data_IF_140152965557
#
_entry.id   IF_140152965557
#
_cell.length_a   1.000
_cell.length_b   1.000
_cell.length_c   1.000
_cell.angle_alpha   90.00
_cell.angle_beta   90.00
_cell.angle_gamma   90.00
#
_symmetry.space_group_name_H-M   'P 1'
#
loop_
_entity.id
_entity.type
_entity.pdbx_description
1 polymer ?
#
# COMPACT_ATOMS: atom_id res chain seq x y z
N UNK A 1 -14.34 -4.46 -32.28
CA UNK A 1 -14.76 -3.55 -33.56
C UNK A 1 -15.66 -3.76 -34.10
N UNK A 2 -16.82 -2.61 -34.90
CA UNK A 2 -17.95 -2.76 -35.17
C UNK A 2 -17.86 -3.23 -36.67
N UNK A 3 -18.47 -4.49 -37.60
CA UNK A 3 -18.71 -4.76 -38.38
C UNK A 3 -18.49 -3.89 -39.92
N UNK A 4 -18.62 -2.80 -39.72
CA UNK A 4 -18.32 -1.67 -40.76
C UNK A 4 -16.52 -1.37 -40.61
N UNK A 5 -16.00 -1.45 -40.04
CA UNK A 5 -14.53 -1.23 -39.69
C UNK A 5 -13.89 -1.94 -40.54
N UNK A 6 -14.22 -3.21 -40.73
CA UNK A 6 -13.55 -4.26 -41.90
C UNK A 6 -13.92 -4.63 -42.58
N UNK A 7 -14.29 -3.72 -43.45
CA UNK A 7 -15.04 -3.86 -44.52
C UNK A 7 -13.88 -2.31 -45.35
N UNK A 8 -13.07 -1.67 -44.71
CA UNK A 8 -12.40 -0.46 -44.98
C UNK A 8 -11.15 -0.78 -44.69
N UNK A 9 -10.39 -2.15 -44.34
CA UNK A 9 -9.32 -2.36 -43.39
C UNK A 9 -8.31 -2.31 -44.68
N UNK A 10 -8.71 -2.26 -45.85
CA UNK A 10 -7.50 -1.98 -47.05
C UNK A 10 -7.01 -0.84 -47.38
N UNK A 11 -8.27 -0.07 -47.52
CA UNK A 11 -7.93 1.36 -47.74
C UNK A 11 -7.43 2.02 -46.51
N UNK A 12 -7.51 1.75 -45.06
CA UNK A 12 -7.06 2.06 -44.10
C UNK A 12 -5.47 1.61 -43.85
N UNK A 13 -5.15 0.49 -44.44
CA UNK A 13 -3.78 -0.67 -44.95
C UNK A 13 -3.10 0.56 -45.71
N UNK A 14 -3.83 0.63 -46.86
CA UNK A 14 -3.17 1.78 -48.03
C UNK A 14 -2.73 2.73 -47.88
N UNK A 15 -4.05 3.56 -46.87
CA UNK A 15 -3.32 5.04 -46.87
C UNK A 15 -2.05 5.17 -45.43
N UNK A 16 -1.72 3.64 -45.21
CA UNK A 16 -0.25 3.70 -44.25
C UNK A 16 -0.48 3.44 -42.81
N UNK A 17 -2.06 3.09 -42.28
CA UNK A 17 -2.34 2.92 -41.04
C UNK A 17 -1.91 1.03 -40.85
N UNK A 18 -1.48 1.00 -39.83
CA UNK A 18 -0.72 -0.37 -39.19
C UNK A 18 -2.38 -1.15 -39.16
N UNK A 19 -1.67 -2.57 -39.05
CA UNK A 19 -2.93 -3.68 -39.23
C UNK A 19 -3.44 -3.96 -38.14
N UNK A 20 -2.20 -3.60 -37.07
CA UNK A 20 -2.95 -3.89 -35.65
C UNK A 20 -1.92 -2.75 -34.83
N UNK A 21 -2.85 -2.11 -33.65
CA UNK A 21 -2.18 -1.29 -32.93
C UNK A 21 -2.04 -1.48 -31.51
N UNK A 22 -0.41 -2.48 -31.52
CA UNK A 22 0.21 -2.86 -30.85
C UNK A 22 0.35 -1.54 -29.74
N UNK A 23 0.94 -2.18 -28.18
CA UNK A 23 1.27 -1.03 -27.21
C UNK A 23 2.34 -0.73 -27.32
N UNK A 24 3.00 -0.50 -28.24
CA UNK A 24 4.56 0.11 -28.95
C UNK A 24 3.90 1.49 -29.45
N UNK A 25 2.99 0.71 -30.56
CA UNK A 25 2.67 2.19 -31.44
C UNK A 25 1.81 3.15 -30.49
N UNK A 26 0.94 2.53 -29.44
CA UNK A 26 0.28 3.13 -28.61
C UNK A 26 1.27 4.34 -27.72
N UNK A 27 2.11 3.81 -27.54
CA UNK A 27 3.28 4.54 -26.73
C UNK A 27 4.17 5.41 -27.64
N UNK A 28 4.54 5.27 -28.87
CA UNK A 28 4.91 6.38 -29.64
C UNK A 28 3.83 7.47 -30.02
N UNK A 29 2.40 7.45 -30.24
CA UNK A 29 1.72 8.27 -30.53
C UNK A 29 1.57 9.06 -28.87
N UNK A 30 1.67 8.90 -27.97
CA UNK A 30 1.35 9.05 -26.33
C UNK A 30 2.90 9.97 -26.17
N UNK A 31 4.37 9.71 -26.62
CA UNK A 31 5.39 10.63 -27.10
C UNK A 31 5.31 11.55 -27.93
N UNK A 32 4.65 10.88 -29.01
CA UNK A 32 4.64 12.22 -30.00
C UNK A 32 3.41 13.21 -29.81
N UNK A 33 2.02 13.12 -28.60
CA UNK A 33 1.44 13.81 -28.13
C UNK A 33 2.03 14.67 -26.91
N UNK A 34 2.70 14.00 -26.36
CA UNK A 34 4.22 14.39 -25.18
C UNK A 34 5.15 16.11 -26.00
N UNK A 35 5.67 15.50 -27.04
CA UNK A 35 6.55 16.57 -27.90
C UNK A 35 6.12 17.38 -28.01
N UNK A 36 4.71 17.37 -29.09
CA UNK A 36 4.09 18.58 -28.86
C UNK A 36 3.88 19.48 -28.00
N UNK A 37 3.06 19.07 -27.20
CA UNK A 37 2.59 20.19 -26.01
C UNK A 37 4.14 20.51 -24.86
N UNK A 38 5.20 20.34 -25.56
CA UNK A 38 6.52 20.69 -25.02
C UNK A 38 5.98 22.69 -24.74
N UNK A 39 5.30 23.07 -26.27
CA UNK A 39 4.85 24.37 -26.99
C UNK A 39 3.89 24.62 -26.25
N UNK A 40 3.36 25.99 -26.08
CA UNK A 40 1.96 25.53 -25.61
C UNK A 40 1.06 26.43 -27.04
N UNK A 41 0.15 25.04 -26.71
CA UNK A 41 -1.42 25.03 -27.19
C UNK A 41 -2.65 25.24 -27.08
N UNK A 42 -3.54 25.25 -27.89
CA UNK A 42 -4.72 26.23 -27.62
C UNK A 42 -5.23 25.07 -26.52
N UNK A 43 -6.62 26.05 -25.79
CA UNK A 43 -7.28 24.85 -24.80
C UNK A 43 -7.96 23.94 -25.67
N UNK A 44 -8.18 24.51 -27.13
CA UNK A 44 -9.41 23.23 -27.76
C UNK A 44 -8.37 21.94 -28.03
N UNK A 45 -7.37 22.52 -28.14
CA UNK A 45 -6.26 21.43 -29.50
C UNK A 45 -5.96 20.55 -27.85
N UNK A 46 -5.54 21.50 -26.81
CA UNK A 46 -5.16 20.36 -25.46
C UNK A 46 -6.44 19.29 -24.96
N UNK A 47 -7.94 19.81 -24.84
CA UNK A 47 -8.80 19.24 -24.74
C UNK A 47 -9.02 18.17 -25.58
N UNK A 48 -9.20 18.15 -26.87
CA UNK A 48 -8.98 17.61 -27.74
C UNK A 48 -7.65 16.16 -27.46
N UNK A 49 -6.54 16.36 -26.84
CA UNK A 49 -5.36 15.79 -27.42
C UNK A 49 -5.82 14.74 -25.82
N UNK A 50 -5.72 15.77 -25.15
CA UNK A 50 -6.10 14.95 -23.59
C UNK A 50 -7.52 13.86 -24.01
N UNK A 51 -8.45 14.02 -24.66
CA UNK A 51 -9.11 13.28 -24.79
C UNK A 51 -8.52 11.29 -25.52
N UNK A 52 -7.99 12.31 -26.08
CA UNK A 52 -7.48 10.96 -26.98
C UNK A 52 -5.87 10.35 -26.69
N UNK A 53 -5.43 10.95 -25.54
CA UNK A 53 -4.44 10.40 -24.65
C UNK A 53 -5.22 9.33 -23.55
N UNK A 54 -6.87 9.88 -22.77
CA UNK A 54 -7.41 9.26 -21.72
C UNK A 54 -7.91 7.79 -23.04
N UNK A 55 -8.22 7.80 -23.77
CA UNK A 55 -8.76 6.37 -25.18
C UNK A 55 -7.52 5.65 -25.47
N UNK A 56 -6.32 6.24 -25.47
CA UNK A 56 -5.31 5.54 -25.62
C UNK A 56 -4.73 4.79 -24.46
N UNK A 57 -5.16 5.61 -23.14
CA UNK A 57 -4.76 4.90 -21.69
C UNK A 57 -5.46 3.79 -21.42
N UNK A 58 -6.98 4.13 -21.41
CA UNK A 58 -8.13 2.89 -21.38
C UNK A 58 -7.51 1.81 -22.26
N UNK A 59 -7.37 1.75 -23.72
CA UNK A 59 -6.83 0.63 -24.24
C UNK A 59 -5.57 0.08 -23.62
N UNK A 60 -4.36 0.85 -23.45
CA UNK A 60 -3.18 0.06 -22.70
C UNK A 60 -3.86 -0.35 -21.37
N UNK A 61 -4.50 -0.26 -20.86
CA UNK A 61 -5.04 -0.88 -19.31
C UNK A 61 -5.22 -2.45 -19.65
N UNK A 62 -5.87 -2.72 -20.95
CA UNK A 62 -6.00 -4.12 -21.12
C UNK A 62 -5.41 -4.65 -21.57
N UNK A 63 -3.93 -4.25 -22.00
CA UNK A 63 -2.73 -5.01 -22.65
C UNK A 63 -2.10 -5.98 -21.15
N UNK A 64 -1.47 -7.06 -22.10
CA UNK A 64 -0.65 -7.56 -20.28
C UNK A 64 0.12 -7.07 -19.40
N UNK A 65 0.62 -7.42 -18.47
CA UNK A 65 1.40 -6.29 -17.72
C UNK A 65 2.54 -5.94 -18.24
N UNK A 66 3.47 -7.13 -19.03
CA UNK A 66 4.58 -6.77 -19.75
C UNK A 66 5.42 -5.84 -20.82
N UNK A 67 4.08 -5.19 -21.20
CA UNK A 67 3.49 -4.48 -22.12
C UNK A 67 2.95 -2.79 -21.65
N UNK A 68 3.03 -3.18 -20.16
CA UNK A 68 2.55 -2.03 -19.54
C UNK A 68 3.68 -1.28 -19.02
N UNK A 69 4.68 -1.55 -19.66
CA UNK A 69 5.83 -0.66 -19.09
C UNK A 69 5.96 0.74 -20.20
N UNK A 70 6.68 1.52 -19.24
CA UNK A 70 7.33 2.98 -19.95
C UNK A 70 6.37 3.44 -19.77
N UNK A 71 5.08 3.28 -19.47
CA UNK A 71 3.84 4.55 -20.07
C UNK A 71 3.58 5.75 -18.93
N UNK A 72 3.96 6.89 -20.05
CA UNK A 72 3.43 8.50 -19.35
C UNK A 72 2.12 8.86 -19.06
N UNK A 73 1.81 9.10 -17.49
CA UNK A 73 0.66 9.64 -17.96
C UNK A 73 0.43 11.40 -18.06
N UNK A 74 -0.48 11.75 -18.56
CA UNK A 74 -1.38 13.13 -18.27
C UNK A 74 -1.01 13.29 -16.91
N UNK A 75 -0.53 14.98 -16.17
CA UNK A 75 -0.48 15.39 -15.02
C UNK A 75 -1.73 16.48 -14.83
N UNK A 76 -1.74 16.36 -13.79
CA UNK A 76 -2.84 17.62 -13.28
C UNK A 76 -1.60 19.04 -13.52
N UNK A 77 -1.83 20.26 -13.46
CA UNK A 77 -1.24 21.25 -13.68
C UNK A 77 -2.77 22.79 -13.60
N UNK A 78 -1.96 23.67 -12.44
CA UNK A 78 -2.78 24.80 -12.69
C UNK A 78 -3.41 25.35 -13.98
N UNK A 79 -2.57 25.33 -14.88
CA UNK A 79 -2.95 25.82 -16.17
C UNK A 79 -3.39 25.14 -16.89
N UNK A 80 -4.55 25.24 -17.40
CA UNK A 80 -5.74 24.53 -18.37
C UNK A 80 -5.51 24.07 -19.47
N UNK A 81 -4.19 25.26 -19.93
CA UNK A 81 -4.25 25.05 -21.53
C UNK A 81 -2.93 24.22 -21.52
N UNK A 82 -2.18 23.95 -20.01
CA UNK A 82 -0.76 22.91 -20.18
C UNK A 82 -1.01 21.43 -20.10
N UNK A 83 -0.79 20.89 -21.03
CA UNK A 83 -1.00 19.05 -20.93
C UNK A 83 0.40 19.07 -20.81
N UNK A 84 0.91 18.33 -19.75
CA UNK A 84 2.33 17.68 -19.38
C UNK A 84 2.11 16.22 -19.09
N UNK A 85 3.09 15.47 -18.90
CA UNK A 85 3.32 14.23 -19.02
C UNK A 85 4.52 13.71 -17.80
N UNK A 86 4.43 12.77 -17.30
CA UNK A 86 5.24 11.87 -16.44
C UNK A 86 4.92 10.85 -16.57
N UNK A 87 6.34 9.58 -16.27
CA UNK A 87 6.35 8.32 -15.89
C UNK A 87 5.29 7.78 -15.09
N UNK A 88 4.54 6.88 -15.47
CA UNK A 88 3.43 6.81 -14.93
C UNK A 88 4.13 6.26 -12.91
N UNK A 89 4.80 5.41 -12.57
CA UNK A 89 5.33 5.02 -11.41
C UNK A 89 5.91 6.60 -10.79
N UNK A 90 6.12 7.53 -11.59
CA UNK A 90 6.10 8.69 -10.76
C UNK A 90 5.01 9.74 -10.36
N UNK A 91 3.78 9.17 -11.03
CA UNK A 91 2.42 10.10 -10.60
C UNK A 91 1.51 9.30 -9.44
N UNK A 92 0.97 10.23 -8.80
CA UNK A 92 0.11 9.23 -7.71
C UNK A 92 -1.21 10.26 -7.74
N UNK A 93 -2.04 8.64 -7.81
CA UNK A 93 -3.64 9.00 -7.58
C UNK A 93 -4.42 9.72 -6.17
N UNK A 94 -4.77 10.54 -6.39
CA UNK A 94 -5.26 11.53 -4.45
C UNK A 94 -6.30 12.84 -5.54
N UNK A 95 -6.96 13.10 -4.79
CA UNK A 95 -7.63 14.42 -4.56
C UNK A 95 -7.35 15.50 -4.47
N UNK A 96 -6.58 16.08 -5.65
CA UNK A 96 -6.17 17.37 -5.81
C UNK A 96 -6.30 18.57 -5.12
N UNK A 97 -7.40 19.07 -4.96
CA UNK A 97 -8.01 19.99 -4.47
C UNK A 97 -7.36 20.56 -2.70
N UNK A 98 -7.71 19.55 -2.31
CA UNK A 98 -6.85 19.69 -0.88
C UNK A 98 -5.40 19.81 -0.78
N UNK A 99 -5.10 19.33 -1.34
CA UNK A 99 -2.98 19.51 -1.17
C UNK A 99 -2.43 20.37 -2.29
N UNK A 100 -2.92 20.94 -2.75
CA UNK A 100 -2.70 22.31 -3.60
C UNK A 100 -2.78 23.32 -3.35
N UNK A 101 -3.76 23.47 -1.14
CA UNK A 101 -3.74 24.09 -0.45
C UNK A 101 -2.87 24.24 0.19
N UNK A 102 -2.47 22.88 0.68
CA UNK A 102 -1.62 22.84 1.86
C UNK A 102 0.01 23.05 1.04
N UNK A 103 0.28 22.93 0.01
CA UNK A 103 1.48 22.72 -0.80
C UNK A 103 1.97 24.35 -0.86
N UNK A 104 0.72 25.13 -0.55
CA UNK A 104 1.28 26.45 -0.97
C UNK A 104 2.13 27.10 0.65
N UNK A 105 2.17 25.90 1.69
CA UNK A 105 3.20 26.86 2.93
C UNK A 105 4.60 26.35 2.80
N UNK A 106 4.86 24.84 2.58
CA UNK A 106 5.92 23.95 2.38
C UNK A 106 6.61 23.99 1.74
N UNK A 107 8.07 24.75 1.98
CA UNK A 107 9.15 25.18 0.57
C UNK A 107 10.11 24.01 0.90
N UNK A 108 10.07 22.69 0.40
CA UNK A 108 11.16 21.99 0.31
C UNK A 108 11.06 20.28 -0.01
N UNK A 109 10.21 20.48 0.08
CA UNK A 109 9.96 18.71 -0.11
C UNK A 109 9.67 18.16 -1.83
N UNK A 110 9.73 17.26 -2.12
CA UNK A 110 9.42 17.15 -3.55
C UNK A 110 8.04 17.21 -3.73
N UNK A 111 7.70 17.95 -5.04
CA UNK A 111 6.21 18.47 -5.49
C UNK A 111 5.76 17.33 -5.76
N UNK A 112 4.53 16.36 -5.11
CA UNK A 112 3.58 15.07 -5.19
C UNK A 112 3.21 15.57 -6.65
N UNK A 113 3.12 14.51 -7.87
CA UNK A 113 2.74 14.58 -9.15
C UNK A 113 1.72 14.13 -9.17
N UNK A 114 0.31 14.33 -9.17
CA UNK A 114 -1.16 14.26 -9.58
C UNK A 114 -0.76 13.59 -10.65
N UNK A 115 -1.62 12.84 -11.12
CA UNK A 115 -2.53 12.33 -12.49
C UNK A 115 -3.44 13.32 -12.85
N UNK A 116 -3.85 13.68 -13.66
CA UNK A 116 -4.63 14.52 -14.12
C UNK A 116 -6.24 14.16 -14.41
N UNK A 117 -7.55 15.18 -13.44
CA UNK A 117 -8.69 14.74 -13.01
C UNK A 117 -9.88 14.09 -13.96
N UNK A 118 -9.41 14.03 -15.26
CA UNK A 118 -9.88 13.41 -16.42
C UNK A 118 -9.57 11.76 -16.69
N UNK A 119 -8.36 11.61 -15.71
CA UNK A 119 -8.21 9.81 -15.85
C UNK A 119 -9.07 9.21 -15.82
N UNK A 120 -9.49 8.26 -15.19
CA UNK A 120 -10.23 7.28 -14.51
C UNK A 120 -8.68 6.61 -13.43
N UNK A 121 -8.85 6.90 -12.25
CA UNK A 121 -8.17 6.47 -11.07
C UNK A 121 -8.01 4.83 -11.45
N UNK A 122 -8.74 4.18 -11.68
CA UNK A 122 -9.09 2.75 -11.93
C UNK A 122 -7.76 2.11 -13.40
N UNK A 123 -7.92 3.09 -14.66
CA UNK A 123 -7.13 3.14 -15.47
C UNK A 123 -5.29 3.35 -14.78
N UNK A 124 -5.35 5.10 -13.99
CA UNK A 124 -4.13 5.06 -13.51
C UNK A 124 -3.13 4.15 -12.83
N UNK A 125 -4.34 3.22 -11.82
CA UNK A 125 -3.49 2.47 -10.89
C UNK A 125 -2.90 1.56 -11.60
N UNK A 126 -3.95 1.00 -12.73
CA UNK A 126 -3.66 -0.36 -13.52
C UNK A 126 -2.30 -0.33 -14.53
N UNK A 127 -1.91 1.12 -14.72
CA UNK A 127 -0.59 1.67 -15.40
C UNK A 127 0.47 1.78 -15.07
N UNK A 128 0.22 1.97 -13.17
CA UNK A 128 1.31 1.75 -12.85
C UNK A 128 1.98 3.15 -11.46
N UNK A 129 0.50 3.76 -11.55
CA UNK A 129 0.34 5.38 -10.61
C UNK A 129 -0.17 4.67 -9.56
N UNK A 130 0.68 5.30 -8.26
CA UNK A 130 0.26 4.96 -6.89
C UNK A 130 -1.04 5.75 -5.93
N UNK A 131 -1.65 4.87 -4.87
CA UNK A 131 -1.66 5.84 -4.26
C UNK A 131 -0.73 6.71 -3.35
N UNK A 132 -1.25 7.85 -2.77
CA UNK A 132 -0.73 8.91 -2.03
C UNK A 132 -0.40 7.82 -0.70
N UNK A 133 -1.09 6.87 0.11
CA UNK A 133 -0.73 5.95 0.88
C UNK A 133 0.59 5.53 0.40
N UNK A 134 0.12 4.55 -0.53
CA UNK A 134 1.20 3.89 -0.92
C UNK A 134 2.67 4.43 -1.29
N UNK A 135 2.79 5.92 -1.88
CA UNK A 135 3.95 6.78 -2.21
C UNK A 135 3.96 6.64 -0.48
N UNK A 136 3.89 6.90 0.64
CA UNK A 136 4.24 7.30 1.80
C UNK A 136 4.87 6.19 2.24
N UNK A 137 4.34 5.32 2.16
CA UNK A 137 4.85 3.93 2.51
C UNK A 137 6.21 3.57 2.11
N UNK A 138 6.30 3.71 0.40
CA UNK A 138 7.11 3.32 -0.23
C UNK A 138 8.45 4.00 0.30
N UNK A 139 8.06 5.62 0.41
CA UNK A 139 9.57 6.58 1.36
C UNK A 139 9.55 5.75 2.56
N UNK A 140 9.05 5.10 3.32
CA UNK A 140 9.34 4.82 4.74
C UNK A 140 9.98 3.25 4.82
N UNK A 141 10.26 2.56 3.36
CA UNK A 141 11.42 1.33 3.57
C UNK A 141 12.43 1.50 4.30
N UNK A 142 12.90 2.99 3.74
CA UNK A 142 14.22 3.06 4.15
C UNK A 142 14.11 4.40 5.47
N UNK A 143 12.57 4.65 6.46
CA UNK A 143 13.28 4.74 7.97
C UNK A 143 13.11 3.59 8.92
N UNK A 144 14.70 3.83 8.69
CA UNK A 144 15.08 2.37 9.65
C UNK A 144 14.02 2.49 10.54
N UNK A 145 14.26 1.23 11.17
CA UNK A 145 13.07 0.59 12.77
C UNK A 145 13.62 1.47 13.90
N UNK A 146 15.03 2.35 13.77
CA UNK A 146 15.33 2.98 15.06
C UNK A 146 14.73 4.02 15.77
N UNK A 147 13.56 4.56 15.04
CA UNK A 147 12.38 4.64 16.35
C UNK A 147 11.71 3.91 16.62
N UNK A 148 11.41 2.42 16.55
CA UNK A 148 11.33 1.46 17.86
C UNK A 148 11.89 1.80 19.12
N UNK A 149 11.05 2.56 20.08
CA UNK A 149 11.82 1.71 21.33
C UNK A 149 11.54 0.60 21.63
N UNK A 150 12.30 -0.27 21.79
CA UNK A 150 11.71 -1.51 22.00
C UNK A 150 12.59 -1.62 23.44
N UNK A 151 11.16 -2.04 24.38
CA UNK A 151 11.62 -2.60 25.67
C UNK A 151 11.76 -4.14 25.58
N UNK A 152 12.25 -4.85 26.56
CA UNK A 152 12.07 -5.85 26.13
C UNK A 152 11.14 -6.43 26.99
N UNK A 153 10.70 -7.45 26.40
CA UNK A 153 9.44 -8.49 27.33
C UNK A 153 9.16 -8.27 28.86
N UNK A 154 10.59 -8.83 29.18
CA UNK A 154 10.86 -9.08 30.54
C UNK A 154 10.52 -7.63 31.65
N UNK A 155 11.06 -6.05 30.94
CA UNK A 155 11.05 -5.35 31.57
C UNK A 155 9.29 -4.71 31.30
N UNK A 156 8.97 -4.67 29.92
CA UNK A 156 7.37 -4.75 30.43
C UNK A 156 6.67 -5.38 31.66
N UNK A 157 6.83 -6.57 31.37
CA UNK A 157 6.01 -7.56 32.50
C UNK A 157 6.56 -7.38 33.95
N UNK A 158 7.82 -6.91 34.04
CA UNK A 158 8.26 -6.00 35.53
C UNK A 158 7.53 -5.21 36.03
N UNK A 159 7.39 -4.11 35.09
CA UNK A 159 7.03 -3.04 35.60
C UNK A 159 5.40 -3.16 35.36
N UNK A 160 4.66 -3.99 34.52
CA UNK A 160 3.41 -4.34 34.95
C UNK A 160 3.21 -5.17 36.30
N UNK A 161 4.08 -6.25 36.61
CA UNK A 161 3.56 -6.82 38.09
C UNK A 161 4.13 -5.51 39.09
N UNK A 162 5.04 -4.63 39.37
CA UNK A 162 5.16 -3.50 40.51
C UNK A 162 4.05 -2.54 40.63
N UNK A 163 3.62 -2.55 39.15
CA UNK A 163 2.65 -1.12 39.20
C UNK A 163 1.09 -1.26 39.07
N UNK A 164 0.70 -2.45 39.14
CA UNK A 164 -0.76 -2.75 38.92
C UNK A 164 -0.92 -4.00 39.92
N UNK A 165 0.50 -4.93 40.34
CA UNK A 165 -0.08 -6.26 40.75
C UNK A 165 0.67 -6.08 42.51
N UNK A 166 0.48 -4.79 43.12
CA UNK A 166 1.27 -4.80 44.43
C UNK A 166 0.38 -5.31 45.56
N UNK A 167 -1.28 -5.91 45.74
CA UNK A 167 -1.34 -6.09 46.90
C UNK A 167 -1.61 -7.90 47.15
N UNK A 168 -0.88 -8.02 46.51
CA UNK A 168 -0.57 -9.30 47.14
C UNK A 168 -1.80 -10.21 46.65
N UNK A 169 -3.01 -10.37 46.12
CA UNK A 169 -3.97 -10.76 45.56
C UNK A 169 -5.00 -10.60 44.35
N UNK A 170 -3.88 -10.23 43.81
CA UNK A 170 -4.01 -9.22 42.43
C UNK A 170 -4.00 -10.65 41.35
N UNK A 171 -3.14 -11.70 41.62
CA UNK A 171 -3.10 -12.47 40.64
C UNK A 171 -3.96 -13.40 40.59
N UNK A 172 -4.46 -14.48 42.10
CA UNK A 172 -5.90 -15.25 42.56
C UNK A 172 -7.32 -13.82 41.92
N UNK A 173 -7.28 -12.52 41.82
CA UNK A 173 -8.58 -12.40 41.61
C UNK A 173 -8.99 -12.21 39.84
N UNK A 174 -7.37 -12.29 39.42
CA UNK A 174 -7.42 -12.67 37.82
C UNK A 174 -7.59 -13.89 37.66
N UNK A 175 -7.10 -14.69 38.32
CA UNK A 175 -7.40 -15.95 37.59
C UNK A 175 -8.88 -16.32 38.15
N UNK A 176 -9.76 -15.87 39.30
CA UNK A 176 -10.93 -15.87 39.44
C UNK A 176 -12.14 -15.31 38.01
N UNK A 177 -11.46 -14.24 37.82
CA UNK A 177 -12.08 -13.15 36.68
C UNK A 177 -11.79 -14.44 34.96
N UNK A 178 -10.76 -14.42 34.88
CA UNK A 178 -10.85 -15.48 33.75
C UNK A 178 -11.32 -17.12 33.64
N UNK A 179 -11.95 -17.33 35.28
CA UNK A 179 -12.89 -18.99 35.47
C UNK A 179 -14.16 -18.24 35.04
N UNK A 180 -14.32 -17.29 35.19
CA UNK A 180 -16.20 -16.42 35.30
C UNK A 180 -16.14 -15.84 34.42
N UNK A 181 -15.29 -15.56 33.41
CA UNK A 181 -15.72 -15.08 32.07
C UNK A 181 -15.80 -16.58 31.02
N UNK A 182 -14.71 -17.66 31.41
CA UNK A 182 -14.94 -19.08 30.94
C UNK A 182 -16.52 -19.89 31.48
N UNK A 183 -16.68 -18.85 32.54
CA UNK A 183 -18.37 -19.60 32.97
C UNK A 183 -18.50 -20.57 33.77
N UNK A 184 -17.05 -20.74 34.61
CA UNK A 184 -16.87 -21.71 35.74
C UNK A 184 -17.67 -21.10 36.61
N UNK A 185 -18.29 -22.89 37.31
CA UNK A 185 -19.24 -22.72 38.32
C UNK A 185 -18.45 -22.97 39.37
N UNK A 186 -17.22 -23.67 39.37
CA UNK A 186 -16.27 -23.78 40.57
C UNK A 186 -14.91 -23.87 40.30
N UNK A 187 -13.87 -22.94 41.41
CA UNK A 187 -12.63 -22.41 41.03
C UNK A 187 -12.03 -23.35 42.01
N UNK A 188 -10.90 -23.98 41.75
CA UNK A 188 -9.90 -24.38 43.24
C UNK A 188 -8.52 -23.99 42.84
N UNK A 189 -7.91 -23.76 44.36
CA UNK A 189 -6.67 -23.54 44.28
C UNK A 189 -5.86 -24.77 45.18
N UNK A 190 -5.26 -25.57 43.99
CA UNK A 190 -4.09 -26.29 44.77
C UNK A 190 -2.61 -25.91 45.19
N UNK A 191 -2.12 -25.31 45.87
CA UNK A 191 -0.58 -25.55 46.30
C UNK A 191 -0.19 -27.11 46.46
N UNK A 192 0.64 -27.33 45.29
CA UNK A 192 1.44 -28.76 45.73
C UNK A 192 2.71 -28.37 45.34
N UNK A 193 3.15 -29.06 46.94
CA UNK A 193 4.64 -29.10 47.13
C UNK A 193 5.15 -30.18 46.93
N UNK A 194 5.09 -31.35 46.23
CA UNK A 194 5.30 -32.39 45.96
C UNK A 194 6.45 -32.34 45.08
N UNK A 195 7.80 -32.69 44.80
CA UNK A 195 9.28 -32.98 44.26
C UNK A 195 9.24 -33.92 43.26
N UNK A 196 9.09 -33.63 41.90
CA UNK A 196 8.82 -34.74 40.91
C UNK A 196 10.60 -35.22 40.14
N UNK A 197 11.14 -35.87 41.08
CA UNK A 197 12.87 -36.47 41.42
C UNK A 197 13.09 -37.40 40.14
N UNK A 198 11.87 -37.86 39.65
CA UNK A 198 11.60 -39.31 38.78
C UNK A 198 11.21 -38.80 37.21
N UNK A 199 10.66 -37.74 37.05
CA UNK A 199 10.43 -37.16 35.82
C UNK A 199 11.66 -36.37 35.11
N UNK A 200 12.37 -36.32 35.03
CA UNK A 200 13.90 -35.80 34.31
C UNK A 200 14.11 -36.05 32.78
N UNK A 201 13.22 -37.25 32.24
CA UNK A 201 14.10 -38.24 31.24
C UNK A 201 13.23 -37.94 30.04
N UNK A 202 12.47 -37.07 29.82
CA UNK A 202 11.39 -36.80 28.77
C UNK A 202 11.31 -34.98 28.98
N UNK A 203 12.19 -34.19 29.15
CA UNK A 203 11.91 -32.56 29.38
C UNK A 203 11.91 -31.58 27.87
N UNK A 204 11.41 -30.93 27.61
CA UNK A 204 11.52 -30.25 26.04
C UNK A 204 13.06 -29.72 25.92
N UNK A 205 13.39 -29.43 27.19
CA UNK A 205 14.96 -28.83 26.68
C UNK A 205 15.61 -29.30 28.17
N UNK A 206 16.76 -29.93 27.84
CA UNK A 206 18.18 -30.35 29.00
C UNK A 206 18.19 -30.00 29.97
N UNK A 207 18.27 -28.30 30.14
CA UNK A 207 18.08 -27.61 31.28
C UNK A 207 17.14 -27.38 32.23
N UNK A 208 15.83 -27.48 31.50
CA UNK A 208 14.72 -27.63 32.43
C UNK A 208 14.43 -28.69 33.45
N UNK A 209 15.76 -29.46 34.32
CA UNK A 209 15.72 -30.51 34.83
C UNK A 209 15.79 -30.31 36.07
N UNK A 210 16.27 -28.55 36.69
CA UNK A 210 16.05 -28.26 37.36
C UNK A 210 14.94 -28.75 38.36
N UNK A 211 15.03 -29.34 39.70
CA UNK A 211 13.75 -30.13 40.87
C UNK A 211 12.59 -28.76 40.52
N UNK A 212 11.80 -29.31 39.76
CA UNK A 212 10.40 -28.27 40.03
C UNK A 212 10.12 -28.08 41.15
N UNK A 213 10.21 -27.21 42.11
CA UNK A 213 10.02 -26.74 43.91
C UNK A 213 8.56 -26.83 43.91
N UNK A 214 7.47 -26.21 44.86
CA UNK A 214 6.34 -26.12 44.95
C UNK A 214 6.17 -24.94 43.96
N UNK A 215 4.70 -25.44 42.85
CA UNK A 215 3.78 -25.31 42.59
C UNK A 215 2.46 -24.78 42.98
N UNK A 216 1.99 -23.57 42.05
CA UNK A 216 0.34 -23.76 42.59
C UNK A 216 -0.70 -23.61 40.98
N UNK A 217 -1.54 -24.87 41.33
CA UNK A 217 -1.97 -25.35 40.50
C UNK A 217 -3.33 -24.24 40.45
N UNK A 218 -4.00 -23.71 39.48
CA UNK A 218 -5.38 -22.95 39.50
C UNK A 218 -6.06 -23.66 38.63
N UNK A 219 -7.18 -24.61 38.61
CA UNK A 219 -8.26 -25.02 38.09
C UNK A 219 -9.78 -24.26 38.43
#
# INVERSE_FOLDING_TARGET
>A
MSQETTMWQTLFVACGTRRRQDASFLREVLSEIQAKHLHKSSQRETNRDLKLVIQILETLKDFPPEERRDIILPIAHRERQLLRFRPAVECTVGDIQWLMEAESQCSGEEEVVFVHPKLPVSTAMALGALGLMDRALDETEDIDYAYHQVEPLTTRLHNLLEDSYTDGFSIPKELIQNADDAGARQVKFLLDERQNEDCREHLLHPEHGVPSGACTLGV
#
